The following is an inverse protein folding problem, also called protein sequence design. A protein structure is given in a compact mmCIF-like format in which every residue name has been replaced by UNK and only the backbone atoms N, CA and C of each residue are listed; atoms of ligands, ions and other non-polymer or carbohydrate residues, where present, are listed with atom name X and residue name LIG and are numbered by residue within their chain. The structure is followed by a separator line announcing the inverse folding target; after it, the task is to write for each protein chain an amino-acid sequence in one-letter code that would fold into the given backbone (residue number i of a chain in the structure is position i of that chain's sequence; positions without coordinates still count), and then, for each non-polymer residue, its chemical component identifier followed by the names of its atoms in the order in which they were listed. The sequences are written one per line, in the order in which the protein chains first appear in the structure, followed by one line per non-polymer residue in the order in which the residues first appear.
data_IF_911551784218
#
_entry.id   IF_911551784218
#
_cell.length_a   1.000
_cell.length_b   1.000
_cell.length_c   1.000
_cell.angle_alpha   90.00
_cell.angle_beta   90.00
_cell.angle_gamma   90.00
#
_symmetry.space_group_name_H-M   'P 1'
#
loop_
_entity.id
_entity.type
_entity.pdbx_description
1 polymer ?
#
# COMPACT_ATOMS: atom_id res chain seq x y z
N UNK A 1 11.31 7.63 0.44
CA UNK A 1 9.49 7.01 0.12
C UNK A 1 9.93 6.30 -0.90
N UNK A 2 10.29 7.06 -2.23
CA UNK A 2 10.36 6.93 -3.57
C UNK A 2 11.20 8.05 -4.23
N UNK A 3 11.79 8.00 -5.21
CA UNK A 3 12.71 9.43 -6.04
C UNK A 3 11.99 9.62 -7.04
N UNK A 4 12.07 10.75 -6.97
CA UNK A 4 11.82 12.34 -7.48
C UNK A 4 11.90 12.05 -9.26
N UNK A 5 12.95 11.60 -9.36
CA UNK A 5 13.49 11.65 -10.90
C UNK A 5 13.16 10.51 -11.86
N UNK A 6 12.64 9.68 -10.60
CA UNK A 6 12.14 8.65 -11.63
C UNK A 6 10.69 8.24 -11.64
N UNK A 7 9.43 8.79 -10.57
CA UNK A 7 8.50 8.72 -10.50
C UNK A 7 7.58 9.13 -11.34
N UNK A 8 6.59 8.49 -12.44
CA UNK A 8 5.40 8.88 -13.87
C UNK A 8 4.71 9.59 -12.70
N UNK A 9 3.93 10.83 -13.36
CA UNK A 9 3.57 12.43 -12.64
C UNK A 9 2.09 11.61 -13.10
N UNK A 10 1.84 10.38 -13.72
CA UNK A 10 0.61 10.37 -14.51
C UNK A 10 -0.29 9.59 -13.24
N UNK A 11 1.06 8.75 -13.19
CA UNK A 11 0.76 7.15 -12.08
C UNK A 11 0.57 7.80 -10.83
N UNK A 12 1.52 8.73 -10.32
CA UNK A 12 1.22 9.45 -8.65
C UNK A 12 0.55 10.44 -8.35
N UNK A 13 0.43 11.25 -9.60
CA UNK A 13 -0.19 12.40 -8.84
C UNK A 13 -1.46 13.00 -10.68
N UNK A 14 -2.32 12.15 -10.28
CA UNK A 14 -3.12 11.78 -11.76
C UNK A 14 -3.78 13.56 -11.81
N UNK A 15 -4.49 14.02 -10.64
CA UNK A 15 -4.77 15.22 -10.89
C UNK A 15 -4.03 16.17 -10.79
N UNK A 16 -3.29 16.42 -10.58
CA UNK A 16 -2.13 17.20 -11.30
C UNK A 16 -1.62 17.39 -12.73
N UNK A 17 -1.66 16.05 -13.65
CA UNK A 17 -1.45 15.97 -14.59
C UNK A 17 -3.14 16.70 -15.41
N UNK A 18 -4.19 16.08 -14.61
CA UNK A 18 -5.35 16.94 -15.27
C UNK A 18 -5.58 18.07 -15.11
N UNK A 19 -4.77 18.87 -14.70
CA UNK A 19 -5.23 20.29 -14.17
C UNK A 19 -4.04 20.94 -14.88
N UNK A 20 -3.00 20.36 -15.38
CA UNK A 20 -2.07 20.85 -16.62
C UNK A 20 -2.42 20.35 -17.78
N UNK A 21 -3.66 19.90 -17.77
CA UNK A 21 -4.17 19.20 -19.32
C UNK A 21 -5.33 20.00 -19.41
N UNK A 22 -6.14 20.17 -18.73
CA UNK A 22 -7.70 20.89 -18.48
C UNK A 22 -7.49 22.19 -18.48
N UNK A 23 -6.67 22.72 -17.59
CA UNK A 23 -6.48 24.50 -17.31
C UNK A 23 -5.28 25.26 -17.89
N UNK A 24 -4.18 24.49 -18.56
CA UNK A 24 -2.88 25.05 -18.85
C UNK A 24 -2.40 25.40 -17.99
N UNK A 25 -2.76 25.89 -16.79
CA UNK A 25 -1.78 26.49 -15.75
C UNK A 25 -2.52 25.51 -14.20
N UNK A 26 -1.23 24.74 -13.41
CA UNK A 26 -1.24 24.42 -12.22
C UNK A 26 -2.68 25.08 -11.11
N UNK A 27 -2.11 26.40 -11.24
CA UNK A 27 -2.68 27.59 -10.34
C UNK A 27 -4.09 27.28 -10.56
N UNK A 28 -4.25 27.08 -12.02
CA UNK A 28 -5.92 27.85 -12.66
C UNK A 28 -6.99 26.61 -11.97
N UNK A 29 -6.31 24.88 -12.22
CA UNK A 29 -6.63 23.89 -12.25
C UNK A 29 -7.04 23.76 -10.47
N UNK A 30 -5.98 23.64 -9.32
CA UNK A 30 -6.09 24.31 -8.34
C UNK A 30 -7.30 25.12 -7.37
N UNK A 31 -7.27 26.30 -8.45
CA UNK A 31 -8.50 27.23 -7.85
C UNK A 31 -9.57 26.55 -8.34
N UNK A 32 -10.02 25.86 -9.74
CA UNK A 32 -11.36 25.67 -10.33
C UNK A 32 -11.48 24.19 -9.05
N UNK A 33 -10.64 23.58 -8.77
CA UNK A 33 -10.39 22.34 -7.74
C UNK A 33 -11.11 22.57 -6.87
N UNK A 34 -10.60 23.84 -5.79
CA UNK A 34 -11.27 24.24 -4.47
C UNK A 34 -12.67 25.11 -4.63
N UNK A 35 -12.94 25.87 -6.12
CA UNK A 35 -14.55 26.06 -5.92
C UNK A 35 -15.44 24.74 -6.39
N UNK A 36 -15.17 23.53 -6.65
CA UNK A 36 -16.16 22.21 -6.41
C UNK A 36 -15.77 21.67 -5.13
N UNK A 37 -14.75 21.94 -4.83
CA UNK A 37 -14.51 20.90 -3.05
C UNK A 37 -15.71 21.79 -2.40
N UNK A 38 -16.73 21.21 -2.11
CA UNK A 38 -17.71 21.56 -1.15
C UNK A 38 -17.44 20.54 -0.16
N UNK A 39 -17.74 20.50 1.28
CA UNK A 39 -17.43 19.63 2.51
C UNK A 39 -16.27 18.69 1.87
N UNK A 40 -15.36 18.66 1.58
CA UNK A 40 -14.11 17.60 1.54
C UNK A 40 -14.24 17.06 3.53
N UNK A 41 -14.73 16.11 3.58
CA UNK A 41 -14.09 15.99 4.60
C UNK A 41 -12.76 15.76 5.57
N UNK A 42 -12.63 15.72 6.78
CA UNK A 42 -10.72 15.44 7.27
C UNK A 42 -9.78 14.62 6.27
N UNK A 43 -9.18 15.05 5.87
CA UNK A 43 -7.87 14.48 5.31
C UNK A 43 -7.30 13.16 5.35
N UNK A 44 -7.63 13.16 6.79
CA UNK A 44 -7.25 11.88 7.46
C UNK A 44 -8.16 11.38 8.33
N UNK A 45 -8.54 10.37 7.95
CA UNK A 45 -10.15 9.35 8.95
C UNK A 45 -9.34 7.59 9.23
N UNK A 46 -9.44 7.83 10.57
CA UNK A 46 -8.96 6.11 11.14
C UNK A 46 -10.86 5.58 11.59
N UNK A 47 -10.97 4.10 11.34
CA UNK A 47 -11.85 3.91 12.69
C UNK A 47 -11.39 4.08 13.78
N UNK A 48 -11.93 3.87 14.71
CA UNK A 48 -12.05 4.24 15.70
C UNK A 48 -10.97 3.30 17.02
N UNK A 49 -12.07 2.09 16.70
CA UNK A 49 -11.14 0.99 17.43
C UNK A 49 -9.83 0.42 16.42
N UNK A 50 -9.04 1.80 15.55
CA UNK A 50 -7.87 1.34 15.15
C UNK A 50 -8.31 0.93 13.87
N UNK A 51 -7.05 1.10 12.64
CA UNK A 51 -6.90 0.12 11.21
C UNK A 51 -7.14 -0.95 11.21
N UNK A 52 -6.66 -1.68 12.07
CA UNK A 52 -6.94 -3.29 12.49
C UNK A 52 -8.69 -4.06 12.11
N UNK A 53 -9.64 -2.94 12.73
CA UNK A 53 -10.59 -3.16 12.72
C UNK A 53 -11.10 -3.36 11.49
N UNK A 54 -10.76 -3.18 10.15
CA UNK A 54 -11.47 -3.23 9.14
C UNK A 54 -10.69 -4.52 8.39
N UNK A 55 -9.71 -5.11 8.57
CA UNK A 55 -9.74 -6.35 8.05
C UNK A 55 -10.14 -6.81 8.55
N UNK A 56 -10.56 -6.87 10.25
CA UNK A 56 -11.39 -7.59 10.96
C UNK A 56 -12.75 -8.33 10.73
N UNK A 57 -13.28 -6.87 10.36
CA UNK A 57 -14.73 -6.78 9.98
C UNK A 57 -15.30 -7.49 8.58
N UNK A 58 -13.79 -7.16 7.63
CA UNK A 58 -14.09 -8.30 6.31
C UNK A 58 -14.27 -9.25 6.90
N UNK A 59 -13.39 -10.07 7.23
CA UNK A 59 -13.56 -11.46 7.75
C UNK A 59 -14.67 -11.75 8.37
N UNK A 60 -15.44 -11.38 9.53
CA UNK A 60 -16.23 -11.41 9.79
C UNK A 60 -17.61 -11.92 9.10
N UNK A 61 -17.61 -10.45 8.43
CA UNK A 61 -18.37 -10.81 6.80
C UNK A 61 -18.42 -11.54 5.43
N UNK A 62 -17.38 -12.19 5.30
CA UNK A 62 -17.02 -12.83 4.61
C UNK A 62 -17.27 -14.62 5.05
N UNK A 63 -16.85 -14.35 6.25
CA UNK A 63 -17.08 -16.16 7.52
C UNK A 63 -15.82 -16.34 7.41
N UNK A 64 -15.48 -17.44 8.13
CA UNK A 64 -13.99 -17.74 8.65
C UNK A 64 -14.10 -18.52 7.48
N UNK A 65 -15.06 -19.61 7.66
CA UNK A 65 -14.84 -21.04 6.41
C UNK A 65 -14.33 -20.52 4.96
N UNK A 66 -14.04 -18.95 4.53
CA UNK A 66 -13.72 -18.81 3.58
C UNK A 66 -12.20 -17.81 3.03
N UNK A 67 -12.10 -18.16 4.75
CA UNK A 67 -10.67 -17.34 5.16
C UNK A 67 -9.30 -18.55 5.49
N UNK A 68 -8.28 -18.75 4.32
CA UNK A 68 -7.69 -19.72 5.28
C UNK A 68 -6.19 -19.38 4.62
N UNK A 69 -5.78 -19.24 6.58
CA UNK A 69 -4.49 -18.33 6.83
C UNK A 69 -3.50 -19.87 6.75
N UNK A 70 -2.37 -19.28 7.04
CA UNK A 70 -1.31 -20.04 6.85
C UNK A 70 -0.88 -21.20 5.39
N UNK A 71 -1.81 -20.56 4.14
CA UNK A 71 -2.13 -21.28 2.91
C UNK A 71 -1.22 -20.25 1.77
N UNK A 72 -0.15 -20.84 1.75
CA UNK A 72 0.52 -19.74 0.74
C UNK A 72 0.07 -20.92 -0.40
N UNK A 73 -0.28 -19.94 -1.46
CA UNK A 73 -0.29 -20.31 -3.03
C UNK A 73 0.79 -20.39 -3.94
N UNK A 74 1.24 -21.44 -4.06
CA UNK A 74 2.00 -22.07 -4.54
C UNK A 74 2.03 -22.53 -6.43
N UNK A 75 0.98 -22.57 -6.70
CA UNK A 75 0.76 -22.93 -7.81
C UNK A 75 -0.89 -22.77 -8.74
N UNK A 76 -1.19 -21.75 -10.28
CA UNK A 76 -2.11 -21.93 -10.29
C UNK A 76 -1.83 -22.58 -11.78
N UNK A 77 -3.26 -23.32 -12.57
CA UNK A 77 -3.05 -24.00 -13.51
C UNK A 77 -4.62 -24.07 -14.41
N UNK A 78 -4.82 -23.82 -15.03
CA UNK A 78 -5.64 -24.47 -16.21
C UNK A 78 -6.39 -25.61 -15.92
N UNK A 79 -7.55 -26.19 -15.52
CA UNK A 79 -8.26 -26.82 -15.59
C UNK A 79 -9.42 -26.78 -16.64
N UNK A 80 -9.57 -27.24 -18.08
CA UNK A 80 -10.75 -27.13 -18.31
C UNK A 80 -11.23 -25.88 -18.58
N UNK A 81 -12.61 -25.73 -18.32
CA UNK A 81 -12.84 -23.80 -18.46
C UNK A 81 -12.67 -23.14 -17.36
N UNK A 82 -11.91 -23.67 -16.33
CA UNK A 82 -11.85 -22.84 -14.77
C UNK A 82 -10.48 -23.32 -14.63
N UNK A 83 -10.28 -23.20 -13.10
CA UNK A 83 -8.18 -23.38 -12.59
C UNK A 83 -8.39 -24.30 -11.25
N UNK A 84 -7.29 -24.66 -11.43
CA UNK A 84 -6.96 -24.85 -10.12
C UNK A 84 -6.03 -24.81 -9.01
N UNK A 85 -6.30 -24.20 -8.14
CA UNK A 85 -5.00 -23.97 -7.06
C UNK A 85 -4.38 -24.86 -6.00
N UNK A 86 -2.78 -24.30 -6.31
CA UNK A 86 -2.45 -25.31 -4.98
C UNK A 86 -2.10 -24.29 -3.97
N UNK A 87 -2.39 -24.57 -2.53
CA UNK A 87 -2.50 -23.60 -1.24
C UNK A 87 -2.13 -24.08 -0.17
N UNK A 88 -1.00 -25.23 0.12
CA UNK A 88 -0.52 -26.12 1.11
C UNK A 88 -1.33 -27.04 1.60
N UNK A 89 -2.54 -27.47 1.01
CA UNK A 89 -3.60 -28.60 1.31
C UNK A 89 -3.82 -29.02 -0.30
N UNK A 90 -5.10 -29.44 0.03
CA UNK A 90 -6.25 -29.94 -1.01
C UNK A 90 -6.49 -29.21 -2.34
N UNK A 91 -6.07 -29.46 -3.70
CA UNK A 91 -6.48 -28.77 -4.99
C UNK A 91 -7.88 -28.00 -4.92
N UNK A 92 -7.49 -26.74 -4.93
CA UNK A 92 -9.36 -25.99 -5.08
C UNK A 92 -9.20 -25.85 -6.37
N UNK A 93 -10.78 -26.22 -6.60
CA UNK A 93 -11.18 -25.36 -8.09
C UNK A 93 -12.21 -24.41 -8.35
N UNK A 94 -11.54 -23.82 -9.03
CA UNK A 94 -12.37 -22.11 -8.93
C UNK A 94 -12.71 -21.74 -11.02
N UNK A 95 -13.71 -21.02 -11.05
CA UNK A 95 -13.96 -21.09 -12.33
C UNK A 95 -13.79 -19.07 -12.57
N UNK A 96 -12.88 -18.81 -11.40
CA UNK A 96 -12.25 -17.32 -11.81
C UNK A 96 -11.01 -17.35 -10.55
N UNK A 97 -10.18 -16.76 -10.92
CA UNK A 97 -8.72 -16.40 -9.87
C UNK A 97 -8.77 -15.09 -9.75
N UNK A 98 -8.93 -14.32 -8.82
CA UNK A 98 -8.10 -13.23 -8.13
C UNK A 98 -6.49 -13.10 -7.84
N UNK A 99 -5.81 -12.75 -8.27
CA UNK A 99 -4.47 -12.66 -7.77
C UNK A 99 -4.24 -11.12 -6.72
N UNK A 100 -4.45 -11.10 -5.72
CA UNK A 100 -4.07 -9.73 -4.86
C UNK A 100 -3.19 -9.64 -3.97
N UNK A 101 -2.12 -10.87 -4.57
CA UNK A 101 -0.84 -10.65 -4.27
C UNK A 101 0.24 -9.59 -4.89
N UNK A 102 1.10 -9.45 -3.71
CA UNK A 102 2.60 -8.27 -4.28
C UNK A 102 2.86 -8.66 -5.66
N UNK A 103 3.17 -7.68 -6.81
CA UNK A 103 3.76 -8.10 -8.16
C UNK A 103 4.72 -8.92 -8.16
N UNK A 104 5.77 -9.26 -7.53
CA UNK A 104 6.61 -10.20 -7.70
C UNK A 104 5.89 -11.64 -7.03
N UNK A 105 5.32 -11.88 -6.94
CA UNK A 105 4.39 -12.85 -5.56
C UNK A 105 3.52 -13.04 -7.32
N UNK A 106 2.70 -12.28 -7.46
CA UNK A 106 1.63 -12.42 -9.29
C UNK A 106 2.87 -12.76 -10.18
N UNK A 107 3.96 -12.32 -10.56
CA UNK A 107 4.42 -12.42 -11.72
C UNK A 107 4.82 -13.91 -11.42
N UNK A 108 5.36 -14.57 -10.63
CA UNK A 108 5.58 -16.10 -10.39
C UNK A 108 4.44 -17.14 -10.55
N UNK A 109 3.51 -16.30 -9.91
CA UNK A 109 2.12 -17.62 -10.32
C UNK A 109 2.03 -17.63 -11.56
N UNK A 110 1.68 -16.28 -12.16
CA UNK A 110 1.43 -16.54 -14.07
C UNK A 110 2.68 -16.54 -14.57
N UNK A 111 3.82 -16.73 -14.32
CA UNK A 111 4.72 -17.10 -15.41
C UNK A 111 4.19 -18.08 -16.33
N UNK A 112 3.57 -19.64 -15.68
CA UNK A 112 3.51 -20.78 -16.75
C UNK A 112 2.41 -20.24 -16.98
N UNK A 113 1.19 -19.18 -17.27
CA UNK A 113 -0.06 -18.81 -17.78
C UNK A 113 0.12 -17.72 -18.72
N UNK A 114 0.51 -16.91 -18.46
CA UNK A 114 1.18 -15.80 -19.34
C UNK A 114 2.13 -14.96 -18.82
N UNK A 115 3.17 -15.37 -19.92
CA UNK A 115 4.55 -14.90 -19.18
C UNK A 115 4.88 -13.36 -19.78
N UNK A 116 4.00 -12.94 -20.73
CA UNK A 116 4.12 -11.84 -21.08
C UNK A 116 3.42 -10.29 -19.62
N UNK A 117 2.39 -11.26 -19.13
CA UNK A 117 1.97 -10.24 -17.99
C UNK A 117 2.81 -10.42 -16.61
N UNK A 118 3.67 -11.72 -16.16
CA UNK A 118 4.41 -12.23 -15.26
C UNK A 118 5.94 -11.13 -16.08
N UNK A 119 6.42 -10.75 -16.99
CA UNK A 119 7.44 -10.12 -17.04
C UNK A 119 7.12 -8.20 -17.06
N UNK A 120 6.17 -8.23 -17.76
CA UNK A 120 5.69 -6.70 -16.98
C UNK A 120 5.19 -6.68 -15.36
N UNK A 121 4.88 -7.22 -14.93
CA UNK A 121 5.01 -7.89 -12.75
C UNK A 121 6.06 -7.15 -12.64
N UNK A 122 7.31 -8.18 -12.99
CA UNK A 122 8.69 -7.93 -12.84
C UNK A 122 9.13 -7.05 -12.93
N UNK A 123 9.19 -5.85 -13.60
CA UNK A 123 9.53 -4.78 -14.07
C UNK A 123 9.03 -3.56 -13.07
N UNK A 124 7.88 -4.04 -12.10
CA UNK A 124 7.15 -3.30 -11.10
C UNK A 124 8.15 -3.28 -10.31
N UNK A 125 9.40 -2.32 -10.28
CA UNK A 125 9.99 -2.00 -9.17
C UNK A 125 9.93 -1.85 -7.64
N UNK A 126 9.88 -2.12 -6.30
CA UNK A 126 9.51 -2.30 -5.48
C UNK A 126 10.70 -1.75 -4.13
N UNK A 127 10.43 -0.64 -3.47
CA UNK A 127 11.50 -0.35 -2.44
C UNK A 127 10.90 -1.20 -1.03
N UNK A 128 12.31 -1.43 -0.32
CA UNK A 128 11.80 -1.92 0.96
C UNK A 128 11.85 -0.45 1.74
N UNK A 129 10.82 -0.53 2.79
CA UNK A 129 10.64 0.54 3.64
C UNK A 129 10.35 0.03 5.55
N UNK A 130 10.65 0.72 6.44
CA UNK A 130 10.42 0.37 8.07
C UNK A 130 9.67 1.37 8.54
N UNK A 131 9.34 1.10 9.49
CA UNK A 131 8.87 2.01 10.63
C UNK A 131 9.51 2.09 12.08
N UNK A 132 10.29 2.74 12.77
CA UNK A 132 10.68 2.97 14.14
C UNK A 132 9.20 3.89 14.90
N UNK A 133 8.73 3.10 16.02
CA UNK A 133 7.61 3.75 16.73
C UNK A 133 8.26 3.94 18.17
N UNK A 134 8.40 4.98 18.61
CA UNK A 134 9.21 5.59 19.58
C UNK A 134 8.03 6.38 20.65
N UNK A 135 8.31 5.56 21.81
CA UNK A 135 7.19 6.16 22.90
C UNK A 135 8.14 6.86 24.03
N UNK A 136 7.72 8.04 24.52
CA UNK A 136 8.55 8.50 25.34
C UNK A 136 7.75 8.51 26.64
N UNK A 137 7.76 9.33 27.61
CA UNK A 137 7.80 9.24 28.94
C UNK A 137 6.82 10.05 29.02
N UNK A 138 5.97 10.13 30.20
CA UNK A 138 4.89 11.00 31.11
C UNK A 138 5.25 12.20 30.34
N UNK A 139 4.18 13.41 30.11
CA UNK A 139 4.14 14.80 30.07
C UNK A 139 4.82 15.46 29.04
N UNK A 140 5.71 14.39 28.23
CA UNK A 140 6.26 14.72 26.64
C UNK A 140 5.52 14.75 25.44
N UNK A 141 3.71 14.54 26.16
CA UNK A 141 2.96 14.74 24.87
C UNK A 141 3.08 16.13 24.28
N UNK A 142 2.87 17.08 25.09
CA UNK A 142 2.70 19.37 25.15
C UNK A 142 3.96 19.17 24.61
N UNK A 143 5.29 18.59 24.82
CA UNK A 143 6.26 19.20 24.08
C UNK A 143 6.26 18.87 22.56
N UNK A 144 5.30 18.08 21.81
CA UNK A 144 5.31 18.17 20.34
C UNK A 144 4.63 19.39 19.47
N UNK A 145 5.52 19.70 18.74
CA UNK A 145 4.24 21.12 17.69
C UNK A 145 2.98 20.85 17.53
N UNK A 146 2.26 21.40 17.59
CA UNK A 146 0.86 21.50 17.22
C UNK A 146 0.96 21.26 15.23
N UNK A 147 1.07 19.83 14.64
CA UNK A 147 1.25 19.48 13.96
C UNK A 147 1.17 18.09 13.52
N UNK A 148 1.20 17.47 12.51
CA UNK A 148 1.13 15.98 12.15
C UNK A 148 2.19 15.42 11.91
N UNK A 149 3.24 16.01 11.81
CA UNK A 149 4.55 15.55 12.32
C UNK A 149 5.57 16.87 10.72
N UNK A 150 6.30 15.86 10.61
CA UNK A 150 7.45 16.32 9.40
C UNK A 150 7.78 15.66 8.16
N UNK A 151 8.40 15.86 7.38
CA UNK A 151 9.00 15.07 6.00
C UNK A 151 10.35 15.72 6.10
N UNK A 152 11.33 14.43 5.69
CA UNK A 152 12.94 14.98 5.69
C UNK A 152 13.52 14.76 4.26
N UNK A 153 14.32 15.84 4.01
CA UNK A 153 14.68 15.68 2.29
C UNK A 153 16.00 14.32 2.21
N UNK A 154 15.98 13.63 1.26
CA UNK A 154 16.73 12.60 0.94
C UNK A 154 17.96 12.79 1.76
N UNK A 155 18.62 11.93 2.53
CA UNK A 155 20.38 11.77 3.12
C UNK A 155 20.50 13.40 3.92
N UNK A 156 19.47 13.50 4.70
CA UNK A 156 19.41 14.53 5.62
C UNK A 156 18.99 13.75 7.04
N UNK A 157 18.32 13.03 7.21
CA UNK A 157 18.14 12.11 8.65
C UNK A 157 18.26 10.44 8.11
N UNK A 158 18.17 9.79 9.28
CA UNK A 158 17.88 8.21 8.77
C UNK A 158 16.70 7.56 8.79
N UNK A 159 15.30 8.52 8.91
CA UNK A 159 14.27 8.47 8.16
C UNK A 159 13.62 9.73 7.22
N UNK A 160 12.67 9.29 6.49
CA UNK A 160 12.29 10.27 5.59
C UNK A 160 10.77 11.24 6.27
N UNK A 161 10.57 10.35 7.13
CA UNK A 161 9.13 11.44 7.62
C UNK A 161 9.24 11.09 9.15
N UNK A 162 8.17 11.72 10.20
CA UNK A 162 8.31 11.30 11.64
C UNK A 162 6.56 11.87 11.62
N UNK A 163 5.71 11.14 11.96
CA UNK A 163 4.31 11.36 12.14
C UNK A 163 3.72 11.63 13.58
N UNK A 164 3.61 12.41 14.49
CA UNK A 164 3.57 12.82 15.66
C UNK A 164 2.12 12.06 16.27
N UNK A 165 1.97 10.65 15.99
CA UNK A 165 0.98 9.73 15.98
C UNK A 165 0.09 9.93 17.62
N UNK A 166 0.47 10.32 18.44
CA UNK A 166 -0.50 10.94 19.85
C UNK A 166 -0.76 12.68 19.53
N UNK A 167 -0.19 13.22 18.13
CA UNK A 167 -1.33 14.52 17.64
C UNK A 167 -2.46 14.30 16.59
N UNK A 168 -2.40 12.95 16.25
CA UNK A 168 -2.93 12.45 15.24
C UNK A 168 -3.81 11.89 15.24
N UNK A 169 -3.33 11.10 16.12
CA UNK A 169 -4.92 10.33 16.76
C UNK A 169 -4.68 9.81 18.19
N UNK A 170 -5.10 10.97 19.17
CA UNK A 170 -4.83 10.37 20.14
C UNK A 170 -5.79 9.54 20.69
N UNK A 171 -5.60 8.72 21.77
CA UNK A 171 -5.62 7.79 22.79
C UNK A 171 -5.63 7.56 23.79
N UNK A 172 -6.71 7.54 24.61
CA UNK A 172 -6.47 7.33 26.19
C UNK A 172 -5.49 6.74 26.71
N UNK A 173 -5.53 5.74 26.19
CA UNK A 173 -4.13 4.79 26.30
C UNK A 173 -2.64 5.31 26.29
N UNK A 174 -2.43 6.16 25.86
CA UNK A 174 -1.07 7.07 25.66
C UNK A 174 -1.30 7.85 26.79
N UNK A 175 -1.66 8.11 27.60
CA UNK A 175 -2.13 9.26 28.46
C UNK A 175 -1.35 10.72 27.82
N UNK A 176 -0.36 11.13 28.59
CA UNK A 176 0.58 12.62 28.36
C UNK A 176 1.79 12.27 27.46
N UNK A 177 2.12 10.52 26.76
CA UNK A 177 3.24 10.32 26.47
C UNK A 177 3.36 11.07 25.15
N UNK A 178 4.31 11.33 24.38
CA UNK A 178 4.44 10.98 23.13
C UNK A 178 4.76 10.16 22.39
N UNK A 179 4.19 10.20 21.11
CA UNK A 179 4.27 8.74 20.16
C UNK A 179 4.43 9.73 18.95
N UNK A 180 5.97 8.65 18.67
CA UNK A 180 6.57 9.12 17.30
C UNK A 180 6.40 7.90 16.14
N UNK A 181 5.84 8.21 15.12
CA UNK A 181 6.24 6.76 14.25
C UNK A 181 7.21 7.76 13.07
N UNK A 182 8.50 6.98 12.81
CA UNK A 182 9.08 7.58 12.15
C UNK A 182 9.59 6.41 10.83
N UNK A 183 9.35 7.11 9.75
CA UNK A 183 9.27 5.85 8.62
C UNK A 183 10.84 5.90 8.18
N UNK A 184 11.53 4.77 7.81
CA UNK A 184 12.98 4.74 7.30
C UNK A 184 13.03 3.72 6.01
N UNK A 185 13.34 3.91 5.00
CA UNK A 185 14.17 2.97 4.06
C UNK A 185 14.10 4.11 2.61
N UNK A 186 13.30 3.13 1.78
CA UNK A 186 12.78 3.82 0.48
C UNK A 186 14.13 3.65 -0.48
N UNK A 187 13.67 4.12 -1.49
CA UNK A 187 14.26 4.07 -2.88
C UNK A 187 16.06 4.65 -2.31
N UNK A 188 16.86 3.85 -2.82
CA UNK A 188 18.56 4.12 -2.79
C UNK A 188 18.73 4.29 -1.18
N UNK A 189 18.19 3.65 0.08
CA UNK A 189 17.93 3.95 1.43
C UNK A 189 17.89 2.65 1.90
N UNK A 190 17.51 1.68 1.65
CA UNK A 190 16.96 0.33 1.72
C UNK A 190 18.07 -0.54 2.48
N UNK A 191 19.46 -0.18 2.85
CA UNK A 191 20.32 -0.79 3.47
C UNK A 191 20.15 -0.09 5.37
N UNK A 192 19.36 0.70 5.09
CA UNK A 192 18.98 1.35 6.49
C UNK A 192 18.18 0.39 7.74
N UNK A 193 17.34 -0.53 6.55
CA UNK A 193 16.64 -1.07 7.59
C UNK A 193 17.04 -2.60 7.77
N UNK A 194 18.15 -2.70 7.50
CA UNK A 194 18.48 -3.73 7.63
C UNK A 194 19.50 -3.78 8.71
N UNK A 195 19.80 -3.21 9.38
CA UNK A 195 20.92 -2.38 10.79
C UNK A 195 19.85 -3.17 11.45
N UNK A 196 20.33 -3.54 12.67
CA UNK A 196 20.18 -4.48 14.13
C UNK A 196 18.92 -2.67 14.29
N UNK A 197 17.98 -3.46 15.03
CA UNK A 197 17.00 -2.35 15.81
C UNK A 197 17.53 -1.44 17.02
N UNK A 198 18.17 -1.86 17.70
CA UNK A 198 18.77 -0.79 18.63
C UNK A 198 19.51 0.43 18.02
N UNK A 199 20.74 0.10 16.90
CA UNK A 199 21.25 1.31 16.20
C UNK A 199 20.56 2.02 15.08
N UNK A 200 19.27 1.24 14.59
CA UNK A 200 18.34 2.31 14.18
C UNK A 200 17.39 3.17 14.93
N UNK A 201 16.86 2.54 16.36
CA UNK A 201 16.18 3.17 17.08
C UNK A 201 17.61 4.80 17.90
N UNK A 202 18.51 4.22 18.29
CA UNK A 202 19.37 5.08 18.02
C UNK A 202 19.86 6.47 17.25
N UNK A 203 19.89 6.09 16.02
CA UNK A 203 19.88 7.07 14.83
C UNK A 203 18.71 7.89 14.94
N UNK A 204 17.38 6.71 14.73
CA UNK A 204 16.17 8.06 14.59
C UNK A 204 15.99 8.56 15.64
N UNK A 205 16.37 8.24 17.12
CA UNK A 205 15.73 8.88 18.39
C UNK A 205 17.08 10.34 18.65
N UNK A 206 18.32 10.08 18.58
CA UNK A 206 19.01 11.15 18.54
C UNK A 206 18.79 12.54 17.58
N UNK A 207 18.38 11.83 16.12
CA UNK A 207 18.06 12.70 15.32
C UNK A 207 16.16 13.47 15.38
N UNK A 208 15.88 12.80 16.33
CA UNK A 208 14.17 13.73 16.74
C UNK A 208 14.38 14.35 17.93
N UNK A 209 15.52 14.18 18.94
CA UNK A 209 15.93 14.52 19.81
C UNK A 209 16.86 16.28 19.79
N UNK A 210 17.45 16.41 18.31
CA UNK A 210 18.17 17.02 17.73
C UNK A 210 17.28 18.40 17.17
N UNK A 211 15.89 17.69 16.81
CA UNK A 211 14.60 18.79 16.02
C UNK A 211 13.76 18.85 16.70
N UNK A 212 13.12 18.64 17.90
CA UNK A 212 12.31 18.31 18.95
C UNK A 212 12.87 18.25 20.13
N UNK A 213 11.37 18.87 21.39
CA UNK A 213 11.93 19.18 22.45
C UNK A 213 11.35 17.61 23.37
N UNK A 214 12.52 17.00 22.88
CA UNK A 214 12.06 15.38 23.25
C UNK A 214 13.52 15.21 24.07
N UNK A 215 13.40 14.06 24.77
CA UNK A 215 14.55 12.90 25.37
C UNK A 215 15.47 12.37 24.55
N UNK A 216 17.21 11.88 24.12
CA UNK A 216 17.40 11.39 23.41
C UNK A 216 17.01 10.23 23.40
N UNK A 217 16.35 9.67 24.93
CA UNK A 217 16.03 7.74 24.81
C UNK A 217 14.60 7.60 24.53
N UNK A 218 13.66 6.58 23.89
CA UNK A 218 12.35 6.62 24.27
C UNK A 218 12.53 5.54 25.46
N UNK A 219 11.37 5.37 25.80
CA UNK A 219 10.94 4.64 27.12
C UNK A 219 10.42 3.14 26.61
N UNK A 220 10.01 3.05 25.25
CA UNK A 220 9.70 1.93 24.34
C UNK A 220 10.22 2.15 22.71
N UNK A 221 10.57 1.12 22.02
CA UNK A 221 10.48 1.17 20.66
C UNK A 221 9.92 0.06 19.98
N UNK A 222 9.76 -0.37 19.02
CA UNK A 222 9.63 -0.73 18.03
C UNK A 222 9.73 -0.37 16.58
N UNK A 223 10.77 -1.58 15.88
CA UNK A 223 10.90 -1.57 14.55
C UNK A 223 10.96 -2.45 13.95
N UNK A 224 9.44 -2.10 12.51
CA UNK A 224 8.90 -3.28 11.70
C UNK A 224 9.51 -3.05 10.32
N UNK A 225 9.82 -3.54 9.94
CA UNK A 225 10.44 -3.94 8.11
C UNK A 225 9.33 -4.21 7.36
N UNK A 226 9.36 -3.74 6.13
CA UNK A 226 8.83 -4.07 4.99
C UNK A 226 9.18 -4.21 3.91
N UNK A 227 10.47 -5.49 3.63
CA UNK A 227 11.01 -5.90 2.80
C UNK A 227 10.40 -5.66 1.47
N UNK A 228 10.51 -4.64 -0.02
CA UNK A 228 10.07 -5.06 -1.31
C UNK A 228 8.49 -5.03 -1.29
N UNK A 229 7.80 -4.21 -0.28
CA UNK A 229 6.71 -4.08 -0.02
C UNK A 229 5.87 -2.89 -0.89
N UNK A 230 6.78 -1.88 -1.48
CA UNK A 230 5.93 -0.69 -1.83
C UNK A 230 6.39 -0.68 -3.32
N UNK A 231 5.25 -0.91 -4.01
CA UNK A 231 5.68 -0.95 -6.01
C UNK A 231 5.72 0.51 -6.21
N UNK A 232 7.12 1.08 -6.92
CA UNK A 232 7.48 2.23 -7.19
C UNK A 232 6.94 2.26 -8.54
N UNK A 233 5.82 3.38 -8.81
CA UNK A 233 5.29 3.91 -9.89
C UNK A 233 6.65 4.57 -11.10
N UNK A 234 6.82 3.77 -11.63
CA UNK A 234 7.87 4.91 -12.75
C UNK A 234 7.71 5.25 -13.84
N UNK A 235 7.82 5.92 -14.79
CA UNK A 235 7.78 6.28 -16.01
C UNK A 235 7.14 5.01 -16.53
N UNK A 236 5.90 5.02 -17.92
CA UNK A 236 5.73 3.99 -18.54
C UNK A 236 4.72 3.13 -17.17
N UNK A 237 4.88 2.96 -16.48
CA UNK A 237 3.61 2.50 -15.10
C UNK A 237 2.62 2.18 -15.48
N UNK A 238 1.44 3.29 -16.26
CA UNK A 238 -0.13 2.73 -16.70
C UNK A 238 0.23 2.44 -18.06
N UNK A 239 0.88 2.20 -19.01
CA UNK A 239 1.28 1.48 -19.85
C UNK A 239 1.58 -0.26 -19.59
N UNK A 240 2.04 0.26 -18.54
CA UNK A 240 2.48 -1.40 -17.79
C UNK A 240 1.17 -2.12 -17.54
N UNK A 241 0.57 -1.58 -16.43
CA UNK A 241 -0.17 -1.64 -15.97
C UNK A 241 -1.80 -2.68 -16.79
N UNK A 242 -1.68 -1.66 -18.15
CA UNK A 242 -2.48 -1.77 -19.49
C UNK A 242 -2.09 -3.35 -19.85
N UNK A 243 -0.58 -3.79 -20.29
CA UNK A 243 0.03 -4.68 -20.70
C UNK A 243 -0.37 -6.21 -20.17
N UNK A 244 -0.04 -5.64 -18.75
CA UNK A 244 -0.43 -7.12 -17.77
C UNK A 244 -1.79 -7.13 -17.99
N UNK A 245 -2.88 -6.27 -18.02
CA UNK A 245 -4.68 -6.71 -17.96
C UNK A 245 -4.78 -7.39 -19.32
N UNK A 246 -3.96 -7.02 -20.43
CA UNK A 246 -4.10 -7.66 -22.17
C UNK A 246 -3.79 -8.92 -21.95
N UNK A 247 -2.80 -9.56 -21.43
CA UNK A 247 -1.98 -10.19 -21.73
C UNK A 247 -2.82 -11.34 -20.03
N UNK A 248 -3.30 -11.07 -19.34
CA UNK A 248 -4.29 -11.97 -18.76
C UNK A 248 -4.94 -12.95 -19.53
N UNK A 249 -5.34 -14.19 -19.25
CA UNK A 249 -5.70 -15.05 -20.12
C UNK A 249 -7.38 -15.21 -19.04
N UNK A 250 -8.62 -15.08 -19.66
CA UNK A 250 -9.75 -15.15 -19.26
C UNK A 250 -9.88 -15.81 -18.06
N UNK A 251 -10.92 -15.17 -16.65
CA UNK A 251 -11.02 -15.60 -15.65
C UNK A 251 -9.81 -15.42 -14.57
N UNK A 252 -8.37 -15.18 -15.20
CA UNK A 252 -7.67 -14.89 -14.14
C UNK A 252 -7.82 -13.03 -13.85
N UNK A 253 -7.89 -12.37 -13.14
CA UNK A 253 -7.47 -10.78 -12.42
C UNK A 253 -6.71 -10.46 -11.54
N UNK A 254 -6.07 -9.43 -11.38
CA UNK A 254 -5.26 -8.66 -10.62
C UNK A 254 -5.45 -7.78 -10.15
N UNK A 255 -5.25 -7.37 -8.60
CA UNK A 255 -5.72 -6.77 -7.52
C UNK A 255 -4.84 -6.01 -6.64
N UNK A 256 -4.59 -5.10 -6.41
CA UNK A 256 -3.85 -4.65 -4.96
C UNK A 256 -2.77 -3.10 -5.63
N UNK A 257 -2.14 -3.09 -4.33
CA UNK A 257 -0.99 -1.33 -4.57
C UNK A 257 -0.13 -1.54 -6.32
N UNK A 258 0.55 -2.71 -6.90
CA UNK A 258 0.98 -2.35 -7.95
C UNK A 258 0.32 -1.83 -9.32
N UNK A 259 -1.11 -1.34 -8.96
CA UNK A 259 -1.92 -1.51 -10.43
C UNK A 259 -2.66 0.13 -10.11
N UNK A 260 -3.33 0.57 -9.69
CA UNK A 260 -4.23 1.64 -9.94
C UNK A 260 -4.08 2.94 -8.75
N UNK A 261 -2.96 2.67 -7.93
CA UNK A 261 -3.21 3.34 -6.75
C UNK A 261 -2.38 2.54 -5.43
N UNK A 262 -1.77 3.02 -4.99
CA UNK A 262 -1.12 2.71 -3.52
C UNK A 262 -1.63 2.90 -2.18
N UNK A 263 -2.84 3.90 -2.47
CA UNK A 263 -3.64 4.35 -1.30
C UNK A 263 -4.50 3.15 -0.84
N UNK A 264 -5.10 3.08 0.66
CA UNK A 264 -5.96 2.14 0.81
C UNK A 264 -7.24 2.08 0.00
N UNK A 265 -7.72 3.89 0.07
CA UNK A 265 -9.15 4.09 -0.89
C UNK A 265 -8.94 3.57 -2.11
N UNK A 266 -7.75 3.75 -2.89
CA UNK A 266 -6.95 3.46 -4.32
C UNK A 266 -7.87 1.34 -4.34
N UNK A 267 -6.95 1.11 -3.57
CA UNK A 267 -6.89 -0.88 -3.32
C UNK A 267 -8.37 -1.00 -3.19
N UNK A 268 -8.98 -0.08 -2.28
CA UNK A 268 -10.53 -0.62 -2.06
C UNK A 268 -11.20 -0.29 -3.39
N UNK A 269 -11.61 0.71 -3.84
CA UNK A 269 -12.29 1.26 -5.13
C UNK A 269 -11.72 0.60 -6.20
N UNK A 270 -10.27 -0.23 -6.89
CA UNK A 270 -9.98 -1.10 -7.85
C UNK A 270 -10.79 -2.92 -7.17
N UNK A 271 -10.27 -2.96 -5.78
CA UNK A 271 -11.32 -4.39 -5.38
C UNK A 271 -12.66 -4.26 -6.09
N UNK A 272 -13.10 -3.33 -5.72
CA UNK A 272 -14.95 -3.04 -5.87
C UNK A 272 -14.93 -3.11 -7.50
N UNK A 273 -14.32 -2.43 -8.18
CA UNK A 273 -14.54 -2.42 -9.84
C UNK A 273 -13.52 -4.15 -10.15
N UNK A 274 -12.74 -5.12 -9.82
CA UNK A 274 -12.02 -6.27 -10.27
C UNK A 274 -13.63 -6.85 -9.31
N UNK A 275 -14.31 -6.91 -8.37
CA UNK A 275 -15.58 -7.67 -7.62
C UNK A 275 -16.30 -7.93 -9.27
N UNK A 276 -16.63 -6.70 -9.37
CA UNK A 276 -18.05 -6.50 -10.85
C UNK A 276 -17.30 -7.22 -12.42
N UNK A 277 -15.86 -7.01 -11.96
CA UNK A 277 -15.46 -8.00 -13.62
C UNK A 277 -15.90 -9.51 -13.47
N UNK A 278 -15.23 -9.87 -12.46
CA UNK A 278 -15.48 -11.31 -12.05
C UNK A 278 -16.83 -11.56 -11.80
N UNK A 279 -17.57 -11.22 -11.59
CA UNK A 279 -19.23 -11.05 -11.72
C UNK A 279 -19.79 -11.30 -13.06
N UNK A 280 -19.57 -10.18 -13.77
CA UNK A 280 -19.53 -10.19 -15.68
C UNK A 280 -19.08 -11.69 -16.11
N UNK A 281 -18.04 -12.21 -15.73
CA UNK A 281 -17.23 -12.93 -16.32
C UNK A 281 -18.46 -14.39 -15.82
N UNK A 282 -18.34 -14.95 -14.66
CA UNK A 282 -19.08 -15.73 -13.84
C UNK A 282 -20.40 -15.82 -14.41
N UNK A 283 -21.09 -14.52 -14.73
CA UNK A 283 -22.58 -14.87 -14.97
C UNK A 283 -22.56 -15.03 -16.79
N UNK A 284 -21.18 -14.82 -17.93
CA UNK A 284 -20.85 -15.48 -19.14
C UNK A 284 -20.63 -16.65 -19.35
N UNK A 285 -20.25 -17.04 -18.16
CA UNK A 285 -19.56 -18.52 -18.31
C UNK A 285 -20.82 -19.31 -18.10
N UNK A 286 -21.98 -18.65 -17.22
CA UNK A 286 -23.20 -19.77 -16.89
C UNK A 286 -24.48 -19.62 -18.07
N UNK A 287 -24.36 -19.02 -18.79
CA UNK A 287 -24.81 -18.30 -20.06
C UNK A 287 -24.06 -19.71 -21.23
N UNK A 288 -23.04 -19.43 -21.15
CA UNK A 288 -22.31 -20.56 -22.03
C UNK A 288 -22.06 -22.16 -21.91
N UNK A 289 -22.50 -22.33 -20.60
CA UNK A 289 -22.56 -23.84 -20.21
C UNK A 289 -24.10 -24.31 -20.44
N UNK A 290 -25.32 -23.32 -19.86
CA UNK A 290 -26.84 -23.55 -20.61
C UNK A 290 -27.16 -23.39 -22.32
N UNK A 291 -26.47 -23.42 -22.90
CA UNK A 291 -26.40 -23.18 -24.43
C UNK A 291 -25.44 -24.44 -24.97
N UNK A 292 -24.98 -25.17 -24.24
CA UNK A 292 -23.93 -26.07 -24.56
C UNK A 292 -24.84 -27.55 -24.10
#
# INVERSE_FOLDING_TARGET
AGDIDRLGVSATLPEIRFWEREHGALIHGAHAALKLARDAGPMFARPRAGIVRLPAALVERVGAGCVHCGSPVTDVRVDGAGFVVRAGGPELHAHAVVLATPAPVTARLLEPLAPAAAVELDAIAHATSGVVLLVYAEGTAEALPDAAGFVVPRGKAPMFSATFTSRVWPDPAFGSRAIVRCEIGGVGAEDVVDAPDADIVEAVSRHLAAALPLPDAPERSAVVRWPRARPQYGLGHLERVVAVVEALPPGIFVVGDAYGGVGLADVVRGADETARRVLAHLAGDAERERVR
#
